data_IF_746731328566
#
_entry.id   IF_746731328566
#
_cell.length_a   1.000
_cell.length_b   1.000
_cell.length_c   1.000
_cell.angle_alpha   90.00
_cell.angle_beta   90.00
_cell.angle_gamma   90.00
#
_symmetry.space_group_name_H-M   'P 1'
#
loop_
_entity.id
_entity.type
_entity.pdbx_description
1 polymer ?
#
# COMPACT_ATOMS: atom_id res chain seq x y z
N UNK A 1 -24.60 9.56 34.68
CA UNK A 1 -25.28 9.69 33.31
C UNK A 1 -24.52 11.29 32.61
N UNK A 2 -24.14 10.96 31.34
CA UNK A 2 -23.26 11.60 30.78
C UNK A 2 -24.74 12.45 29.98
N UNK A 3 -24.52 14.31 30.02
CA UNK A 3 -25.26 14.93 29.22
C UNK A 3 -24.73 15.18 27.76
N UNK A 4 -25.94 15.07 26.89
CA UNK A 4 -26.04 15.00 25.71
C UNK A 4 -24.77 15.60 24.99
N UNK A 5 -24.40 16.59 25.39
CA UNK A 5 -23.08 17.54 24.99
C UNK A 5 -21.89 16.76 25.56
N UNK A 6 -21.79 16.03 26.47
CA UNK A 6 -20.64 15.47 26.66
C UNK A 6 -20.43 14.23 26.20
N UNK A 7 -21.44 13.70 25.60
CA UNK A 7 -22.02 12.57 24.97
C UNK A 7 -21.34 12.48 23.55
N UNK A 8 -21.73 13.82 22.74
CA UNK A 8 -21.07 14.50 21.32
C UNK A 8 -19.50 14.35 21.73
N UNK A 9 -19.25 15.13 22.56
CA UNK A 9 -17.46 15.15 22.72
C UNK A 9 -16.37 14.27 23.06
N UNK A 10 -17.58 13.24 23.62
CA UNK A 10 -16.89 11.89 23.60
C UNK A 10 -16.58 10.99 22.45
N UNK A 11 -17.72 11.08 21.66
CA UNK A 11 -17.77 10.25 20.39
C UNK A 11 -17.16 11.15 19.53
N UNK A 12 -16.35 12.29 19.06
CA UNK A 12 -15.64 13.10 18.14
C UNK A 12 -14.45 12.75 18.48
N UNK A 13 -13.88 12.45 19.94
CA UNK A 13 -12.90 12.10 20.64
C UNK A 13 -12.79 10.44 19.90
N UNK A 14 -13.45 9.48 19.99
CA UNK A 14 -13.62 8.25 19.59
C UNK A 14 -13.78 7.85 18.27
N UNK A 15 -14.22 8.61 17.51
CA UNK A 15 -14.18 8.71 16.40
C UNK A 15 -12.69 8.62 15.43
N UNK A 16 -12.26 7.80 14.80
CA UNK A 16 -11.33 7.77 13.74
C UNK A 16 -11.51 8.57 12.91
N UNK A 17 -10.87 9.80 12.56
CA UNK A 17 -10.39 10.76 11.44
C UNK A 17 -9.20 9.91 10.07
N UNK A 18 -10.34 9.23 9.71
CA UNK A 18 -9.53 7.90 8.74
C UNK A 18 -9.21 8.74 7.21
N UNK A 19 -8.03 9.34 6.77
CA UNK A 19 -8.10 9.40 5.49
C UNK A 19 -8.13 8.06 4.33
N UNK A 20 -9.58 8.12 3.85
CA UNK A 20 -9.34 7.08 2.69
C UNK A 20 -8.54 7.32 1.17
N UNK A 21 -8.92 8.75 1.05
CA UNK A 21 -8.47 9.02 -0.22
C UNK A 21 -6.45 9.21 -0.37
N UNK A 22 -5.68 9.37 0.82
CA UNK A 22 -4.23 9.21 1.10
C UNK A 22 -4.45 7.20 1.15
N UNK A 23 -4.90 7.28 1.89
CA UNK A 23 -4.73 5.40 1.94
C UNK A 23 -4.81 4.82 0.60
N UNK A 24 -6.24 5.21 0.22
CA UNK A 24 -6.21 4.63 -1.36
C UNK A 24 -4.96 4.65 -2.36
N UNK A 25 -4.72 6.30 -2.29
CA UNK A 25 -3.34 6.08 -3.21
C UNK A 25 -2.20 5.69 -2.56
N UNK A 26 -1.81 5.21 -1.11
CA UNK A 26 -0.82 4.55 -1.25
C UNK A 26 -0.47 2.85 -1.13
N UNK A 27 -1.76 2.70 -1.09
CA UNK A 27 -2.46 1.47 -1.63
C UNK A 27 -2.41 0.87 -3.39
N UNK A 28 -2.63 1.62 -3.80
CA UNK A 28 -2.22 2.04 -5.75
C UNK A 28 -1.08 2.17 -5.66
N UNK A 29 -0.07 2.72 -5.14
CA UNK A 29 0.98 3.11 -5.25
C UNK A 29 2.33 1.37 -5.00
N UNK A 30 1.81 0.70 -4.69
CA UNK A 30 2.57 -0.85 -4.20
C UNK A 30 1.74 -1.41 -5.71
N UNK A 31 0.80 -1.46 -6.50
CA UNK A 31 -0.21 -2.35 -7.04
C UNK A 31 -0.23 -1.90 -8.79
N UNK A 32 0.02 -2.79 -9.54
CA UNK A 32 -0.07 -2.22 -10.85
C UNK A 32 -1.58 -2.83 -11.23
N UNK A 33 -2.01 -1.60 -12.07
CA UNK A 33 -3.75 -1.77 -12.79
C UNK A 33 -3.22 -2.49 -13.78
N UNK A 34 -5.10 -3.37 -14.22
CA UNK A 34 -4.83 -4.09 -15.21
C UNK A 34 -6.21 -3.39 -15.65
N UNK A 35 -6.25 -4.18 -17.06
CA UNK A 35 -7.35 -4.37 -17.83
C UNK A 35 -8.74 -4.73 -17.02
N UNK A 36 -9.50 -4.21 -16.88
CA UNK A 36 -10.87 -4.79 -16.26
C UNK A 36 -10.83 -4.61 -14.83
N UNK A 37 -10.12 -3.46 -14.29
CA UNK A 37 -10.14 -2.89 -12.91
C UNK A 37 -9.59 -3.85 -11.55
N UNK A 38 -8.61 -4.95 -11.96
CA UNK A 38 -7.56 -5.95 -11.44
C UNK A 38 -6.40 -4.90 -11.17
N UNK A 39 -5.91 -5.54 -9.87
CA UNK A 39 -4.86 -4.90 -9.39
C UNK A 39 -3.84 -6.15 -9.19
N UNK A 40 -2.48 -5.93 -9.46
CA UNK A 40 -1.35 -7.12 -9.26
C UNK A 40 -0.36 -6.23 -8.42
N UNK A 41 0.30 -7.17 -7.08
CA UNK A 41 0.94 -5.98 -6.70
C UNK A 41 2.07 -6.07 -7.86
N UNK A 42 3.35 -4.68 -7.45
CA UNK A 42 4.35 -4.42 -7.57
C UNK A 42 5.75 -5.21 -7.38
N UNK A 43 6.45 -5.05 -8.21
CA UNK A 43 8.10 -5.93 -7.45
C UNK A 43 8.36 -5.05 -6.57
N UNK A 44 8.75 -5.27 -5.43
CA UNK A 44 9.57 -5.05 -4.28
C UNK A 44 10.74 -4.37 -4.24
N UNK A 45 11.77 -3.92 -5.51
CA UNK A 45 12.54 -3.64 -5.56
C UNK A 45 12.63 -2.12 -5.88
N UNK A 46 13.15 -1.56 -5.25
CA UNK A 46 13.50 -0.05 -4.87
C UNK A 46 14.55 -0.01 -5.80
N UNK A 47 14.06 1.33 -6.77
CA UNK A 47 15.19 2.00 -8.36
C UNK A 47 16.40 2.90 -7.06
N UNK A 48 17.29 3.32 -7.83
CA UNK A 48 18.14 4.40 -7.45
C UNK A 48 17.34 5.65 -7.14
N UNK A 49 16.48 5.80 -8.08
CA UNK A 49 15.54 7.09 -8.20
C UNK A 49 14.76 7.05 -6.61
N UNK A 50 14.77 6.17 -6.05
CA UNK A 50 13.72 5.91 -4.77
C UNK A 50 12.52 5.13 -5.13
N UNK A 51 12.40 4.65 -5.95
CA UNK A 51 10.70 4.61 -6.54
C UNK A 51 10.35 2.86 -6.38
N UNK A 52 9.39 2.18 -6.53
CA UNK A 52 9.60 0.80 -6.11
C UNK A 52 9.14 0.53 -8.33
N UNK A 53 9.98 -0.67 -8.18
CA UNK A 53 9.89 -1.08 -9.74
C UNK A 53 8.37 -1.26 -9.83
N UNK A 54 8.14 -0.90 -10.91
CA UNK A 54 6.42 -1.33 -11.73
C UNK A 54 6.18 -2.59 -12.84
N UNK A 55 7.47 -3.73 -12.20
CA UNK A 55 7.19 -4.62 -13.19
C UNK A 55 6.61 -5.92 -12.32
N UNK A 56 6.02 -6.65 -12.50
CA UNK A 56 5.10 -7.99 -11.92
C UNK A 56 6.15 -9.11 -11.49
N UNK A 57 5.89 -9.14 -10.17
CA UNK A 57 6.64 -10.14 -9.69
C UNK A 57 6.26 -11.86 -9.99
N UNK A 58 7.54 -12.29 -10.18
CA UNK A 58 7.55 -13.89 -10.91
C UNK A 58 7.15 -15.11 -9.57
N UNK A 59 6.27 -15.58 -10.13
CA UNK A 59 5.09 -16.98 -9.20
C UNK A 59 6.36 -16.55 -7.78
N UNK A 60 5.45 -16.71 -6.75
CA UNK A 60 5.63 -16.87 -5.23
C UNK A 60 6.88 -15.87 -4.90
N UNK A 61 7.55 -15.02 -5.54
CA UNK A 61 8.51 -14.05 -5.30
C UNK A 61 7.77 -12.88 -4.96
N UNK A 62 8.73 -11.76 -4.46
CA UNK A 62 8.06 -10.60 -4.03
C UNK A 62 9.26 -9.74 -5.06
N UNK A 63 9.64 -10.08 -6.12
CA UNK A 63 10.69 -9.51 -7.24
C UNK A 63 10.63 -10.05 -8.57
N UNK A 64 10.52 -9.19 -9.48
CA UNK A 64 10.43 -9.83 -10.89
C UNK A 64 12.08 -10.38 -11.46
N UNK A 65 11.49 -10.93 -12.18
CA UNK A 65 12.53 -11.69 -13.55
C UNK A 65 13.82 -11.17 -13.08
N UNK A 66 13.94 -9.49 -13.21
CA UNK A 66 15.51 -9.00 -13.02
C UNK A 66 15.78 -8.65 -12.08
N UNK A 67 14.95 -8.52 -10.83
CA UNK A 67 15.33 -8.10 -9.30
C UNK A 67 15.53 -9.45 -8.51
N UNK A 68 14.86 -10.64 -8.91
CA UNK A 68 15.07 -12.12 -8.54
C UNK A 68 16.38 -12.39 -8.09
N UNK A 69 17.76 -12.42 -9.37
CA UNK A 69 18.94 -12.38 -9.25
C UNK A 69 19.73 -11.44 -8.10
N UNK A 70 19.21 -9.95 -8.28
CA UNK A 70 19.55 -9.17 -7.40
C UNK A 70 19.66 -9.54 -5.97
N UNK A 71 18.34 -9.69 -5.56
CA UNK A 71 17.73 -10.16 -4.12
C UNK A 71 18.04 -11.51 -3.69
N UNK A 72 19.02 -12.48 -4.86
CA UNK A 72 19.51 -13.69 -4.08
C UNK A 72 21.30 -12.99 -3.28
N UNK A 73 21.67 -12.44 -4.14
CA UNK A 73 23.07 -12.02 -3.83
C UNK A 73 23.08 -10.85 -2.80
N UNK A 74 21.95 -10.51 -1.75
CA UNK A 74 22.14 -9.70 -0.66
C UNK A 74 21.60 -10.16 0.62
N UNK A 75 21.29 -11.83 0.50
CA UNK A 75 21.20 -12.64 1.63
C UNK A 75 22.83 -14.00 1.60
#
# INVERSE_FOLDING_TARGET
>A
MNTRSQTKIQRELLEPKIDFYEASQEWRANKISRKNGCFIYSCCFTLENGDFCSRIPKNKSCYCSIHLKTAKNNL
#
